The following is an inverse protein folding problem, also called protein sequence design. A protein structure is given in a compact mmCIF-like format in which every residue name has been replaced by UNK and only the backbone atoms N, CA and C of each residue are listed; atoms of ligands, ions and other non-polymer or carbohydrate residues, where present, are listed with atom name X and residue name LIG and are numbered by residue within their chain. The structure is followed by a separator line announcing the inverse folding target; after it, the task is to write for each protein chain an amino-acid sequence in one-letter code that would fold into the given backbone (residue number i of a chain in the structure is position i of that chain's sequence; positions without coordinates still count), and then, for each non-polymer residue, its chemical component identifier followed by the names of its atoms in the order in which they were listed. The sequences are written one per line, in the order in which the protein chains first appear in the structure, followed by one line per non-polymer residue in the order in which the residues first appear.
data_IF_756850665105
#
_entry.id   IF_756850665105
#
_cell.length_a   1.000
_cell.length_b   1.000
_cell.length_c   1.000
_cell.angle_alpha   90.00
_cell.angle_beta   90.00
_cell.angle_gamma   90.00
#
_symmetry.space_group_name_H-M   'P 1'
#
loop_
_entity.id
_entity.type
_entity.pdbx_description
1 polymer ?
#
# COMPACT_ATOMS: atom_id res chain seq x y z
N UNK A 1 -12.16 8.63 5.61
CA UNK A 1 -11.16 8.44 6.26
C UNK A 1 -10.66 9.38 7.36
N UNK A 2 -10.47 9.50 8.32
CA UNK A 2 -10.00 10.78 9.48
C UNK A 2 -8.83 9.91 9.93
N UNK A 3 -7.61 8.94 9.96
CA UNK A 3 -6.97 8.76 10.72
C UNK A 3 -6.29 7.33 9.77
N UNK A 4 -5.05 7.83 10.25
CA UNK A 4 -3.86 6.66 9.56
C UNK A 4 -4.21 5.02 10.61
N UNK A 5 -4.72 4.85 11.92
CA UNK A 5 -5.38 4.05 11.98
C UNK A 5 -6.63 3.48 11.21
N UNK A 6 -7.63 4.06 10.36
CA UNK A 6 -8.45 3.68 9.75
C UNK A 6 -8.43 2.99 8.45
N UNK A 7 -6.79 3.46 8.30
CA UNK A 7 -6.07 2.79 6.95
C UNK A 7 -5.81 1.41 6.92
N UNK A 8 -5.26 1.53 8.29
CA UNK A 8 -4.84 -0.30 8.90
C UNK A 8 -5.76 -1.21 8.73
N UNK A 9 -6.63 -0.60 9.03
CA UNK A 9 -8.29 -1.61 9.08
C UNK A 9 -8.91 -1.55 7.69
N UNK A 10 -8.79 -0.52 6.63
CA UNK A 10 -9.26 -0.49 5.25
C UNK A 10 -8.97 -1.21 4.60
N UNK A 11 -7.63 -1.29 4.49
CA UNK A 11 -6.97 -2.24 3.79
C UNK A 11 -6.91 -4.04 3.91
N UNK A 12 -7.82 -4.19 5.45
CA UNK A 12 -8.50 -5.85 4.93
C UNK A 12 -9.56 -5.55 3.96
N UNK A 13 -10.43 -4.76 3.54
CA UNK A 13 -11.26 -5.12 3.19
C UNK A 13 -10.91 -4.72 1.79
N UNK A 14 -10.20 -3.84 1.77
CA UNK A 14 -9.57 -3.85 -0.12
C UNK A 14 -8.61 -5.29 -0.34
N UNK A 15 -8.35 -5.97 0.52
CA UNK A 15 -7.61 -7.72 0.84
C UNK A 15 -8.80 -8.75 -0.18
N UNK A 16 -9.78 -7.97 0.82
CA UNK A 16 -10.64 -9.30 0.24
C UNK A 16 -11.10 -9.50 -1.32
N UNK A 17 -10.75 -8.22 -1.99
CA UNK A 17 -11.12 -8.45 -3.20
C UNK A 17 -10.06 -8.40 -4.24
N UNK A 18 -8.69 -7.58 -3.85
CA UNK A 18 -7.43 -8.03 -5.05
C UNK A 18 -7.05 -8.87 -4.16
N UNK A 19 -7.22 -9.70 -3.28
CA UNK A 19 -5.91 -10.56 -2.76
C UNK A 19 -5.18 -10.45 -1.33
N UNK A 20 -4.46 -11.17 -0.88
CA UNK A 20 -4.04 -10.46 0.33
C UNK A 20 -2.53 -10.52 0.41
N UNK A 21 -1.81 -9.88 -0.77
CA UNK A 21 -0.55 -9.80 -1.51
C UNK A 21 -1.07 -7.87 -0.70
N UNK A 22 -2.49 -7.25 -0.95
CA UNK A 22 -2.57 -5.79 -0.53
C UNK A 22 -1.95 -5.44 1.47
N UNK A 23 -2.36 -6.57 1.95
CA UNK A 23 -2.01 -6.34 3.47
C UNK A 23 -0.62 -6.09 3.34
N UNK A 24 0.29 -6.86 2.39
CA UNK A 24 1.91 -6.95 2.58
C UNK A 24 2.33 -5.61 2.08
N UNK A 25 1.83 -4.73 0.48
CA UNK A 25 2.17 -4.02 -0.16
C UNK A 25 2.01 -2.83 0.83
N UNK A 26 0.69 -2.87 1.48
CA UNK A 26 0.70 -1.60 2.41
C UNK A 26 1.28 -1.97 3.77
N UNK A 27 1.51 -2.84 4.65
CA UNK A 27 3.17 -2.46 5.34
C UNK A 27 4.31 -2.24 4.83
N UNK A 28 4.79 -2.75 3.66
CA UNK A 28 5.71 -2.08 2.96
C UNK A 28 5.39 -0.56 2.78
N UNK A 29 4.42 -0.20 2.17
CA UNK A 29 4.49 1.33 2.34
C UNK A 29 4.53 1.77 3.24
N UNK A 30 4.18 1.47 4.26
CA UNK A 30 3.80 2.24 5.51
C UNK A 30 5.67 2.09 6.12
N UNK A 31 6.04 1.07 6.04
CA UNK A 31 7.54 0.99 6.23
C UNK A 31 8.51 1.96 6.05
N UNK A 32 8.40 2.33 4.38
CA UNK A 32 8.77 3.20 3.28
C UNK A 32 8.37 4.86 3.84
N UNK A 33 7.30 4.78 4.25
CA UNK A 33 6.62 6.34 5.02
C UNK A 33 7.78 6.26 5.97
N UNK A 34 7.98 5.19 7.20
CA UNK A 34 9.03 5.53 8.34
C UNK A 34 10.21 5.81 7.99
N UNK A 35 10.93 4.43 6.73
CA UNK A 35 11.95 4.71 6.43
C UNK A 35 12.60 6.38 5.94
N UNK A 36 11.16 7.21 5.44
CA UNK A 36 11.49 8.61 4.72
C UNK A 36 12.13 9.41 6.06
N UNK A 37 11.99 9.03 7.18
CA UNK A 37 12.41 9.80 8.25
C UNK A 37 13.47 9.12 8.99
N UNK A 38 14.01 7.80 8.90
CA UNK A 38 14.93 6.82 9.50
C UNK A 38 16.28 6.92 8.70
N UNK A 39 15.82 6.99 7.16
CA UNK A 39 16.83 7.11 5.80
C UNK A 39 17.73 5.90 6.20
N UNK A 40 17.24 4.63 6.42
CA UNK A 40 17.79 3.25 6.94
C UNK A 40 17.31 2.73 5.63
N UNK A 41 16.13 2.80 4.90
CA UNK A 41 16.32 1.84 3.86
C UNK A 41 17.02 1.97 2.35
N UNK A 42 17.63 0.88 1.48
CA UNK A 42 18.50 1.08 0.37
C UNK A 42 17.54 1.56 -0.39
N UNK A 43 18.42 2.00 -1.54
CA UNK A 43 17.91 1.85 -2.94
C UNK A 43 17.16 0.84 -2.91
N UNK A 44 17.55 -0.37 -3.54
CA UNK A 44 16.77 -2.01 -3.62
C UNK A 44 15.43 -2.08 -2.84
N UNK A 45 15.67 -1.48 -1.51
CA UNK A 45 14.54 -1.88 -1.02
C UNK A 45 13.10 -0.80 -1.37
N UNK A 46 13.74 0.44 -1.80
CA UNK A 46 12.81 1.63 -2.50
C UNK A 46 12.35 1.17 -3.71
N UNK A 47 13.49 0.39 -4.35
CA UNK A 47 12.82 0.18 -5.71
C UNK A 47 11.70 -0.75 -5.93
N UNK A 48 11.93 -1.82 -4.94
CA UNK A 48 11.26 -3.30 -4.97
C UNK A 48 9.90 -2.64 -4.41
N UNK A 49 9.71 -2.04 -3.10
CA UNK A 49 8.65 -1.52 -2.54
C UNK A 49 7.63 -0.80 -4.08
N UNK A 50 8.44 0.08 -4.07
CA UNK A 50 7.66 0.97 -5.56
C UNK A 50 6.94 0.27 -6.42
N UNK A 51 7.38 -1.19 -7.22
CA UNK A 51 6.47 -1.52 -8.06
C UNK A 51 5.11 -2.58 -6.98
N UNK A 52 5.39 -3.26 -5.75
CA UNK A 52 4.38 -3.88 -5.10
C UNK A 52 2.98 -2.35 -5.22
N UNK A 53 3.64 -1.09 -4.91
CA UNK A 53 2.98 -0.08 -4.38
C UNK A 53 2.13 0.83 -5.67
N UNK A 54 2.89 0.71 -6.91
CA UNK A 54 2.42 0.83 -8.05
C UNK A 54 1.14 -0.32 -8.66
N UNK A 55 1.95 -1.36 -8.38
CA UNK A 55 0.46 -2.70 -8.54
C UNK A 55 -0.58 -2.26 -7.75
N UNK A 56 -0.54 -2.18 -6.50
CA UNK A 56 -1.50 -1.91 -5.41
C UNK A 56 -2.46 -0.60 -5.96
N UNK A 57 -1.91 0.54 -6.25
CA UNK A 57 -3.02 1.71 -6.61
C UNK A 57 -3.37 1.48 -7.87
N UNK A 58 -2.91 1.36 -9.17
CA UNK A 58 -3.50 0.79 -10.35
C UNK A 58 -4.67 -0.16 -9.66
N UNK A 59 -4.13 -1.37 -9.58
CA UNK A 59 -5.42 -1.95 -9.23
C UNK A 59 -7.05 -1.79 -8.37
N UNK A 60 -5.95 -1.01 -7.74
CA UNK A 60 -7.73 -0.06 -6.65
C UNK A 60 -7.92 0.77 -7.48
N UNK A 61 -7.42 1.64 -8.04
CA UNK A 61 -7.77 2.71 -9.11
C UNK A 61 -8.91 2.12 -9.92
N UNK A 62 -8.24 1.13 -10.70
CA UNK A 62 -9.39 0.38 -11.99
C UNK A 62 -10.86 0.12 -10.87
N UNK A 63 -10.65 -0.51 -9.42
CA UNK A 63 -12.16 -0.72 -8.51
C UNK A 63 -12.71 0.65 -8.60
N UNK A 64 -12.31 1.62 -8.21
CA UNK A 64 -13.17 2.55 -7.93
C UNK A 64 -13.87 3.26 -9.23
N UNK A 65 -12.88 2.92 -10.54
CA UNK A 65 -13.41 3.04 -11.64
C UNK A 65 -14.83 2.28 -12.05
N UNK A 66 -14.42 1.51 -12.02
CA UNK A 66 -15.86 0.25 -12.35
C UNK A 66 -17.04 0.64 -11.50
N UNK A 67 -17.02 1.41 -10.07
CA UNK A 67 -17.81 1.27 -9.19
C UNK A 67 -18.40 2.85 -9.46
N UNK A 68 -17.96 3.88 -10.42
CA UNK A 68 -18.55 5.07 -10.53
C UNK A 68 -19.24 5.34 -11.76
#
# INVERSE_FOLDING_TARGET
MESHGELWIYKNKVAQGLGEWVKAAFRQADSMHKNFYENLATKEDVEGVLKEVERLVKNTAAIVKRKA
#
